data_IF_346155514975
#
_entry.id   IF_346155514975
#
_cell.length_a   1.000
_cell.length_b   1.000
_cell.length_c   1.000
_cell.angle_alpha   90.00
_cell.angle_beta   90.00
_cell.angle_gamma   90.00
#
_symmetry.space_group_name_H-M   'P 1'
#
loop_
_entity.id
_entity.type
_entity.pdbx_description
1 polymer ?
#
# COMPACT_ATOMS: atom_id res chain seq x y z
N UNK A 1 13.41 10.45 8.53
CA UNK A 1 12.59 10.18 9.97
C UNK A 1 11.17 10.02 9.53
N UNK A 2 10.23 9.38 10.73
CA UNK A 2 9.09 8.65 10.66
C UNK A 2 8.01 9.62 9.85
N UNK A 3 8.10 11.04 10.20
CA UNK A 3 6.92 12.13 9.79
C UNK A 3 6.34 12.09 8.82
N UNK A 4 6.67 12.11 7.83
CA UNK A 4 6.30 11.55 6.12
C UNK A 4 5.25 10.19 6.43
N UNK A 5 6.20 9.52 6.55
CA UNK A 5 5.25 7.98 6.72
C UNK A 5 3.80 7.40 7.86
N UNK A 6 4.74 8.42 8.81
CA UNK A 6 3.47 8.79 9.94
C UNK A 6 2.43 9.25 9.71
N UNK A 7 2.57 10.50 9.13
CA UNK A 7 1.11 11.46 8.60
C UNK A 7 0.71 10.27 7.35
N UNK A 8 1.12 10.36 6.76
CA UNK A 8 0.44 9.29 5.54
C UNK A 8 -0.38 8.21 6.15
N UNK A 9 0.13 7.00 7.04
CA UNK A 9 -0.20 6.38 7.96
C UNK A 9 -1.66 6.79 8.66
N UNK A 10 -1.70 7.56 9.55
CA UNK A 10 -2.69 8.24 10.38
C UNK A 10 -3.73 8.86 8.95
N UNK A 11 -3.78 9.74 8.35
CA UNK A 11 -4.01 10.01 7.07
C UNK A 11 -5.24 9.06 6.23
N UNK A 12 -4.68 7.44 5.71
CA UNK A 12 -4.79 6.63 5.31
C UNK A 12 -6.12 5.92 6.44
N UNK A 13 -5.47 5.41 7.39
CA UNK A 13 -6.57 5.16 8.20
C UNK A 13 -7.75 5.41 8.81
N UNK A 14 -7.74 7.08 8.64
CA UNK A 14 -8.72 7.96 8.96
C UNK A 14 -9.43 7.75 7.94
N UNK A 15 -9.04 8.16 6.39
CA UNK A 15 -9.59 7.94 5.29
C UNK A 15 -10.38 6.32 5.02
N UNK A 16 -9.95 5.48 5.14
CA UNK A 16 -10.17 4.57 5.68
C UNK A 16 -11.51 4.11 5.83
N UNK A 17 -11.60 4.48 7.68
CA UNK A 17 -12.54 4.52 8.16
C UNK A 17 -14.00 5.21 7.94
N UNK A 18 -13.41 6.51 7.79
CA UNK A 18 -14.64 7.48 7.54
C UNK A 18 -15.06 6.97 5.78
N UNK A 19 -14.44 6.84 4.56
CA UNK A 19 -15.06 6.40 3.31
C UNK A 19 -16.02 4.95 3.87
N UNK A 20 -15.98 4.06 4.75
CA UNK A 20 -16.23 2.94 5.24
C UNK A 20 -17.76 3.67 5.73
N UNK A 21 -17.54 4.12 6.88
CA UNK A 21 -18.55 4.96 7.46
C UNK A 21 -19.59 5.73 6.74
N UNK A 22 -18.91 6.63 6.14
CA UNK A 22 -19.91 7.20 5.33
C UNK A 22 -20.58 7.28 3.82
N UNK A 23 -19.57 6.59 3.16
CA UNK A 23 -19.78 6.48 1.46
C UNK A 23 -20.07 5.10 1.22
N UNK A 24 -19.82 3.97 2.32
CA UNK A 24 -19.63 2.32 1.69
C UNK A 24 -21.07 2.07 1.40
N UNK A 25 -21.97 2.85 2.73
CA UNK A 25 -23.33 2.52 2.98
C UNK A 25 -24.45 2.93 1.79
N UNK A 26 -23.84 4.25 1.60
CA UNK A 26 -24.82 5.24 1.11
C UNK A 26 -24.39 4.70 -0.33
N UNK A 27 -23.39 4.78 -1.02
CA UNK A 27 -22.99 3.98 -2.22
C UNK A 27 -23.51 2.61 -2.91
N UNK A 28 -23.86 1.82 -1.71
CA UNK A 28 -24.03 0.42 -1.77
C UNK A 28 -25.99 0.54 -2.09
N UNK A 29 -26.31 1.50 -0.89
CA UNK A 29 -28.16 1.76 -1.33
C UNK A 29 -28.29 2.30 -2.80
N UNK A 30 -28.02 3.18 -3.08
CA UNK A 30 -28.14 4.15 -4.31
C UNK A 30 -27.44 3.83 -5.41
N UNK A 31 -26.55 2.60 -5.76
CA UNK A 31 -26.58 1.76 -6.69
C UNK A 31 -27.36 0.32 -7.19
N UNK A 32 -27.56 -0.06 -5.95
CA UNK A 32 -28.80 -0.93 -5.95
C UNK A 32 -29.87 -0.57 -6.99
N UNK A 33 -30.48 1.03 -5.88
CA UNK A 33 -31.68 1.69 -6.60
C UNK A 33 -31.62 2.07 -7.90
N UNK A 34 -30.63 2.21 -8.41
CA UNK A 34 -30.11 3.32 -9.63
C UNK A 34 -29.71 1.73 -10.95
N UNK A 35 -30.62 1.28 -10.51
CA UNK A 35 -30.16 -0.03 -12.13
C UNK A 35 -29.03 -1.21 -11.34
N UNK A 36 -29.02 -1.29 -10.09
CA UNK A 36 -27.88 -2.06 -9.65
C UNK A 36 -26.58 -2.06 -10.66
N UNK A 37 -26.45 0.02 -10.69
CA UNK A 37 -25.01 0.16 -11.04
C UNK A 37 -23.99 -0.87 -10.53
N UNK A 38 -22.80 -1.32 -11.32
CA UNK A 38 -21.65 -1.61 -11.15
C UNK A 38 -20.30 -1.01 -11.42
N UNK A 39 -20.71 0.25 -11.85
CA UNK A 39 -19.52 1.13 -11.90
C UNK A 39 -19.79 3.06 -11.88
N UNK A 40 -19.42 3.82 -11.51
CA UNK A 40 -19.53 4.89 -10.86
C UNK A 40 -20.46 5.47 -11.88
N UNK A 41 -19.36 5.16 -13.46
CA UNK A 41 -20.27 5.75 -14.75
C UNK A 41 -21.08 5.74 -14.85
N UNK A 42 -21.89 4.43 -14.96
CA UNK A 42 -23.02 3.84 -14.65
C UNK A 42 -24.12 4.31 -13.65
N UNK A 43 -23.12 4.53 -12.34
CA UNK A 43 -24.56 4.54 -11.28
C UNK A 43 -24.64 6.37 -11.57
N UNK A 44 -24.06 7.03 -11.90
CA UNK A 44 -24.36 8.65 -12.16
C UNK A 44 -25.07 8.29 -13.70
N UNK A 45 -24.74 7.98 -14.76
CA UNK A 45 -25.78 8.16 -15.99
C UNK A 45 -27.07 7.63 -15.30
N UNK A 46 -27.37 6.51 -14.46
CA UNK A 46 -28.81 5.83 -14.12
C UNK A 46 -29.68 6.57 -13.10
N UNK A 47 -28.22 7.43 -12.46
CA UNK A 47 -29.05 8.26 -11.31
C UNK A 47 -29.58 9.42 -11.80
N UNK A 48 -28.94 10.10 -12.48
CA UNK A 48 -29.81 10.93 -13.19
C UNK A 48 -30.82 10.88 -14.44
N UNK A 49 -30.73 9.94 -14.94
CA UNK A 49 -31.29 9.79 -16.19
C UNK A 49 -30.71 10.33 -17.26
N UNK A 50 -29.93 10.15 -17.63
CA UNK A 50 -28.51 10.29 -18.40
C UNK A 50 -28.93 9.66 -19.63
N UNK A 51 -30.02 9.76 -20.82
CA UNK A 51 -30.71 9.13 -21.89
C UNK A 51 -29.33 9.16 -22.80
N UNK A 52 -28.92 9.93 -22.80
CA UNK A 52 -27.48 10.06 -23.96
C UNK A 52 -25.82 10.03 -23.36
N UNK A 53 -26.22 9.10 -22.23
CA UNK A 53 -24.99 8.99 -21.93
C UNK A 53 -23.60 9.80 -21.66
N UNK A 54 -23.68 10.87 -21.18
CA UNK A 54 -23.08 12.06 -21.22
C UNK A 54 -22.04 11.66 -19.94
N UNK A 55 -22.89 11.68 -19.31
CA UNK A 55 -22.33 11.42 -17.68
C UNK A 55 -21.26 10.63 -17.34
N UNK A 56 -21.76 9.38 -18.30
CA UNK A 56 -21.53 7.98 -18.48
C UNK A 56 -19.86 7.89 -18.82
N UNK A 57 -19.95 8.99 -20.09
CA UNK A 57 -18.89 9.29 -20.72
C UNK A 57 -17.84 10.01 -20.24
N UNK A 58 -18.39 11.40 -19.93
CA UNK A 58 -17.35 11.68 -18.95
C UNK A 58 -16.74 11.40 -17.75
N UNK A 59 -17.98 10.92 -16.80
CA UNK A 59 -17.06 9.72 -15.84
C UNK A 59 -15.90 8.74 -16.57
N UNK A 60 -16.16 8.04 -17.32
CA UNK A 60 -15.25 6.89 -17.73
C UNK A 60 -13.68 8.08 -18.48
N UNK A 61 -14.01 8.94 -18.95
CA UNK A 61 -12.81 9.83 -19.86
C UNK A 61 -11.70 10.36 -18.33
N UNK A 62 -12.39 10.73 -17.29
CA UNK A 62 -12.02 11.07 -16.23
C UNK A 62 -11.10 9.83 -15.39
N UNK A 63 -11.95 8.12 -15.28
CA UNK A 63 -11.09 7.24 -14.64
C UNK A 63 -9.73 7.12 -15.56
N UNK A 64 -10.25 6.85 -16.83
CA UNK A 64 -8.99 6.68 -17.76
C UNK A 64 -7.70 7.56 -17.78
N UNK A 65 -8.30 9.32 -17.93
CA UNK A 65 -6.95 10.02 -17.62
C UNK A 65 -6.09 9.84 -15.96
N UNK A 66 -7.02 9.70 -15.03
CA UNK A 66 -6.52 9.89 -13.53
C UNK A 66 -5.88 7.87 -13.32
N UNK A 67 -6.23 7.13 -14.10
CA UNK A 67 -5.65 5.94 -13.71
C UNK A 67 -4.52 5.20 -14.73
N UNK A 68 -4.63 5.91 -15.68
CA UNK A 68 -3.59 5.69 -16.42
C UNK A 68 -2.27 5.54 -15.74
N UNK A 69 -1.87 7.10 -15.24
CA UNK A 69 -0.81 7.43 -14.19
C UNK A 69 -0.42 6.26 -13.31
N UNK A 70 -1.61 6.09 -12.40
CA UNK A 70 -1.62 5.01 -11.23
C UNK A 70 -1.53 4.16 -11.81
N UNK A 71 -1.99 3.30 -12.71
CA UNK A 71 -1.62 1.74 -13.43
C UNK A 71 -0.09 1.70 -13.63
N UNK A 72 0.60 2.74 -14.21
CA UNK A 72 1.95 3.00 -15.41
C UNK A 72 2.77 2.86 -13.71
N UNK A 73 2.39 3.47 -12.53
CA UNK A 73 3.25 3.44 -11.42
C UNK A 73 3.50 2.04 -10.86
N UNK A 74 2.12 1.64 -10.59
CA UNK A 74 2.25 -0.28 -10.62
C UNK A 74 2.62 -0.83 -11.32
N UNK A 75 3.12 -0.87 -12.77
CA UNK A 75 3.77 -1.57 -13.52
C UNK A 75 5.34 -1.36 -13.57
N UNK A 76 5.66 0.09 -13.16
CA UNK A 76 6.67 0.85 -12.76
C UNK A 76 7.23 0.30 -11.71
N UNK A 77 6.78 -0.34 -10.33
CA UNK A 77 7.46 -0.93 -9.41
C UNK A 77 6.79 -2.52 -9.16
N UNK A 78 6.48 -3.21 -9.97
CA UNK A 78 6.98 -4.56 -10.59
C UNK A 78 8.39 -4.63 -11.19
N UNK A 79 8.00 -3.79 -12.06
CA UNK A 79 9.45 -4.01 -13.18
C UNK A 79 10.91 -3.51 -12.27
N UNK A 80 10.55 -2.88 -11.37
CA UNK A 80 11.64 -2.32 -10.05
C UNK A 80 12.09 -3.86 -9.73
N UNK A 81 11.00 -3.98 -8.79
CA UNK A 81 11.03 -5.31 -8.09
C UNK A 81 11.63 -6.76 -8.67
N UNK A 82 10.91 -7.22 -9.88
CA UNK A 82 11.46 -8.05 -10.66
C UNK A 82 13.26 -8.21 -10.96
N UNK A 83 13.61 -6.78 -11.10
CA UNK A 83 14.70 -6.68 -11.58
C UNK A 83 15.90 -6.87 -10.71
N UNK A 84 15.15 -6.29 -9.44
CA UNK A 84 15.95 -6.43 -8.25
C UNK A 84 15.78 -7.56 -7.80
N UNK A 85 15.61 -8.42 -8.04
CA UNK A 85 15.45 -10.04 -7.71
C UNK A 85 15.53 -10.53 -8.55
N UNK A 86 15.46 -10.64 -9.19
CA UNK A 86 15.82 -11.67 -10.77
C UNK A 86 16.97 -11.16 -11.39
N UNK A 87 17.42 -10.12 -11.63
CA UNK A 87 18.52 -9.46 -12.43
C UNK A 87 17.95 -9.23 -13.55
N UNK A 88 16.50 -9.38 -13.75
CA UNK A 88 16.15 -9.43 -15.19
C UNK A 88 16.37 -7.82 -15.42
N UNK A 89 15.70 -7.27 -16.83
CA UNK A 89 15.94 -6.35 -17.19
C UNK A 89 14.85 -5.29 -17.26
N UNK A 90 14.97 -4.27 -16.39
CA UNK A 90 13.79 -3.73 -16.24
C UNK A 90 12.57 -3.46 -17.06
N UNK A 91 12.66 -3.01 -18.06
CA UNK A 91 11.77 -2.88 -19.09
C UNK A 91 11.14 -4.22 -19.65
N UNK A 92 11.43 -5.10 -19.50
CA UNK A 92 11.29 -7.26 -19.81
C UNK A 92 10.67 -7.29 -18.34
N UNK A 93 10.82 -7.29 -17.38
CA UNK A 93 10.23 -7.75 -16.03
C UNK A 93 8.81 -7.14 -16.14
N UNK A 94 9.25 -5.13 -16.16
CA UNK A 94 7.58 -4.61 -16.21
C UNK A 94 6.44 -5.01 -17.45
N UNK A 95 6.91 -5.39 -18.67
CA UNK A 95 6.38 -5.86 -19.89
C UNK A 95 5.83 -7.29 -19.29
N UNK A 96 6.47 -8.06 -19.13
CA UNK A 96 5.57 -9.33 -18.72
C UNK A 96 5.06 -9.02 -17.39
N UNK A 97 5.10 -8.51 -16.59
CA UNK A 97 3.92 -8.37 -15.41
C UNK A 97 2.57 -7.73 -15.84
N UNK A 98 3.04 -6.68 -16.07
CA UNK A 98 1.85 -6.07 -16.98
C UNK A 98 0.97 -7.37 -17.98
N UNK A 99 1.63 -7.99 -18.72
CA UNK A 99 0.82 -9.10 -19.72
C UNK A 99 -0.05 -10.27 -18.73
N UNK A 100 1.28 -10.57 -17.69
CA UNK A 100 0.17 -10.98 -16.96
C UNK A 100 -0.95 -10.49 -15.63
N UNK A 101 -0.53 -9.44 -14.83
CA UNK A 101 -1.92 -8.73 -14.60
C UNK A 101 -3.21 -8.77 -15.34
N UNK A 102 -3.18 -7.72 -16.33
CA UNK A 102 -4.08 -8.05 -17.44
C UNK A 102 -4.47 -8.99 -18.30
N UNK A 103 -3.65 -10.17 -18.17
CA UNK A 103 -4.13 -11.29 -18.70
C UNK A 103 -4.89 -12.20 -18.03
N UNK A 104 -4.41 -12.16 -16.06
CA UNK A 104 -5.68 -12.93 -15.40
C UNK A 104 -6.51 -11.80 -15.14
N UNK A 105 -6.58 -10.57 -14.88
CA UNK A 105 -7.82 -9.63 -14.72
C UNK A 105 -8.90 -9.63 -15.67
N UNK A 106 -7.93 -9.71 -17.49
CA UNK A 106 -9.06 -9.63 -18.13
C UNK A 106 -9.99 -10.70 -18.44
N UNK A 107 -9.77 -12.47 -17.98
CA UNK A 107 -10.29 -13.59 -17.53
C UNK A 107 -10.92 -13.84 -17.05
N UNK A 108 -10.84 -13.45 -15.42
CA UNK A 108 -11.02 -13.72 -14.41
C UNK A 108 -12.18 -12.26 -13.60
N UNK A 109 -11.94 -11.13 -14.39
CA UNK A 109 -13.25 -10.29 -14.08
C UNK A 109 -12.85 -9.88 -12.64
N UNK A 110 -13.74 -9.46 -11.67
CA UNK A 110 -13.84 -8.67 -10.59
C UNK A 110 -13.80 -9.77 -9.40
N UNK A 111 -14.17 -11.30 -9.70
CA UNK A 111 -14.21 -12.25 -9.20
C UNK A 111 -12.54 -12.37 -8.73
N UNK A 112 -12.01 -12.76 -9.81
CA UNK A 112 -10.66 -12.85 -9.72
C UNK A 112 -9.56 -12.32 -9.00
N UNK A 113 -9.72 -10.80 -9.59
CA UNK A 113 -8.90 -9.68 -8.60
C UNK A 113 -9.51 -9.96 -7.54
N UNK A 114 -10.95 -9.84 -6.61
CA UNK A 114 -11.08 -9.89 -5.31
C UNK A 114 -10.93 -11.19 -4.57
N UNK A 115 -10.44 -12.26 -5.54
CA UNK A 115 -9.94 -13.88 -4.53
C UNK A 115 -8.31 -13.65 -4.40
N UNK A 116 -7.86 -12.91 -5.51
CA UNK A 116 -6.30 -12.70 -5.87
C UNK A 116 -5.98 -12.10 -5.04
N UNK A 117 -6.48 -10.92 -4.28
CA UNK A 117 -6.41 -9.93 -3.66
C UNK A 117 -6.28 -10.32 -2.07
N UNK A 118 -7.54 -10.97 -1.56
CA UNK A 118 -7.59 -11.54 -0.61
C UNK A 118 -6.43 -12.62 0.05
N UNK A 119 -6.03 -13.28 -1.04
CA UNK A 119 -4.93 -14.30 -0.88
C UNK A 119 -3.93 -13.75 -0.27
N UNK A 120 -3.73 -12.59 -1.60
CA UNK A 120 -2.18 -11.66 -1.61
C UNK A 120 -2.41 -10.59 0.06
N UNK A 121 -3.37 -10.53 0.84
CA UNK A 121 -3.57 -9.62 1.81
C UNK A 121 -2.97 -10.48 2.78
N UNK A 122 -3.25 -12.00 3.11
CA UNK A 122 -3.06 -12.93 3.82
C UNK A 122 -1.14 -13.22 3.80
N UNK A 123 -0.98 -13.35 2.60
CA UNK A 123 0.83 -13.37 2.49
C UNK A 123 1.67 -12.12 2.50
N UNK A 124 1.13 -10.95 2.32
CA UNK A 124 1.28 -9.60 2.29
C UNK A 124 1.40 -9.54 4.34
N UNK A 125 0.37 -10.24 5.10
CA UNK A 125 0.35 -9.79 6.40
C UNK A 125 1.65 -10.71 7.12
N UNK A 126 1.84 -11.96 6.52
CA UNK A 126 2.77 -12.96 6.95
C UNK A 126 4.02 -12.49 6.97
N UNK A 127 4.42 -12.20 6.04
CA UNK A 127 5.48 -11.23 4.71
C UNK A 127 5.91 -10.44 6.27
N UNK A 128 5.08 -9.41 6.32
CA UNK A 128 4.91 -8.36 7.48
C UNK A 128 5.67 -8.60 9.20
N UNK A 129 5.51 -9.70 9.31
CA UNK A 129 5.33 -10.09 10.49
C UNK A 129 6.49 -11.11 10.67
N UNK A 130 7.06 -11.61 9.56
CA UNK A 130 8.40 -12.17 9.12
C UNK A 130 8.86 -11.29 9.25
N UNK A 131 8.87 -9.68 7.92
CA UNK A 131 10.20 -9.19 8.36
C UNK A 131 10.66 -8.47 9.26
N UNK A 132 9.13 -7.66 10.27
CA UNK A 132 9.29 -7.15 11.75
C UNK A 132 9.84 -8.06 12.71
N UNK A 133 9.80 -8.95 12.61
CA UNK A 133 10.57 -9.90 14.02
C UNK A 133 11.90 -10.18 13.44
N UNK A 134 12.78 -10.79 12.40
CA UNK A 134 13.67 -10.84 11.87
C UNK A 134 14.14 -9.64 11.95
N UNK A 135 14.17 -8.58 11.83
CA UNK A 135 14.60 -7.73 11.36
C UNK A 135 14.58 -6.79 12.81
N UNK A 136 14.14 -7.03 13.93
CA UNK A 136 14.44 -6.68 15.42
C UNK A 136 15.53 -7.12 15.78
N UNK A 137 15.10 -8.72 14.90
CA UNK A 137 16.24 -9.85 16.30
C UNK A 137 17.83 -9.53 15.86
N UNK A 138 17.93 -9.37 14.08
CA UNK A 138 19.28 -9.20 13.69
C UNK A 138 19.71 -7.84 14.09
N UNK A 139 18.98 -6.30 14.16
CA UNK A 139 19.26 -5.24 14.63
C UNK A 139 19.69 -5.22 16.28
N UNK A 140 20.04 -6.48 16.88
CA UNK A 140 20.30 -6.43 18.60
C UNK A 140 19.01 -6.44 19.05
N UNK A 141 18.03 -6.64 18.66
CA UNK A 141 16.89 -6.65 18.96
C UNK A 141 16.06 -4.76 19.49
N UNK A 142 14.38 -5.25 20.57
CA UNK A 142 13.88 -3.77 20.17
C UNK A 142 14.69 -2.52 20.94
N UNK A 143 15.16 -2.73 22.01
CA UNK A 143 16.08 -1.53 22.71
C UNK A 143 17.48 -1.21 21.72
N UNK A 144 18.23 -2.30 20.76
CA UNK A 144 18.73 -1.41 20.08
C UNK A 144 18.44 -0.73 18.36
N UNK A 145 17.17 -1.10 18.12
CA UNK A 145 16.67 -0.40 17.32
C UNK A 145 16.16 1.03 17.84
N UNK A 146 15.72 0.92 18.98
CA UNK A 146 14.86 2.03 19.63
C UNK A 146 16.15 3.35 19.80
N UNK A 147 16.96 2.27 20.54
CA UNK A 147 18.24 3.46 20.72
C UNK A 147 18.96 4.54 19.66
N UNK A 148 19.33 3.14 18.55
CA UNK A 148 19.94 3.42 17.12
C UNK A 148 18.87 4.84 16.48
N UNK A 149 17.69 4.98 16.70
CA UNK A 149 16.99 5.14 16.02
C UNK A 149 16.64 6.85 17.09
N UNK A 150 16.98 6.94 18.02
CA UNK A 150 16.70 8.23 19.11
C UNK A 150 17.91 8.91 18.85
N UNK A 151 19.57 8.00 18.50
CA UNK A 151 20.41 8.92 18.46
C UNK A 151 20.62 9.70 17.15
N UNK A 152 19.45 9.70 16.27
CA UNK A 152 19.12 10.26 14.92
C UNK A 152 18.40 11.75 15.70
N UNK A 153 18.40 13.35 15.27
CA UNK A 153 17.76 14.27 16.01
C UNK A 153 16.21 14.22 15.50
N UNK A 154 15.43 14.16 15.97
CA UNK A 154 14.14 14.27 15.60
C UNK A 154 13.29 13.49 14.33
N UNK A 155 14.38 12.34 14.53
CA UNK A 155 13.98 11.17 13.43
C UNK A 155 12.68 10.38 14.24
N UNK A 156 12.21 10.14 15.45
CA UNK A 156 11.26 9.58 15.80
C UNK A 156 9.86 10.39 16.03
N UNK A 157 10.00 11.47 15.74
CA UNK A 157 8.78 12.82 16.29
C UNK A 157 8.32 12.84 14.87
N UNK A 158 6.91 13.15 15.53
CA UNK A 158 6.33 13.94 13.90
C UNK A 158 6.24 15.20 13.53
N UNK A 159 6.50 15.83 14.23
CA UNK A 159 6.68 17.26 13.45
C UNK A 159 7.75 17.79 13.78
N UNK A 160 9.02 16.73 13.75
CA UNK A 160 10.65 17.20 13.03
C UNK A 160 10.68 16.31 12.60
N UNK A 161 12.02 16.36 11.82
CA UNK A 161 12.67 15.35 10.64
C UNK A 161 14.07 15.79 10.93
N UNK A 162 14.61 14.53 10.76
CA UNK A 162 15.99 14.48 10.57
C UNK A 162 16.66 14.96 9.74
N UNK A 163 17.52 15.74 9.20
CA UNK A 163 18.44 16.35 8.15
C UNK A 163 19.81 15.94 8.47
N UNK A 164 19.92 14.66 7.05
CA UNK A 164 21.15 13.99 6.99
C UNK A 164 22.43 15.22 6.46
N UNK A 165 22.30 16.12 5.78
CA UNK A 165 23.25 17.03 5.32
C UNK A 165 23.77 17.82 6.84
N UNK A 166 22.97 18.32 7.60
CA UNK A 166 23.32 18.82 8.82
C UNK A 166 23.46 18.04 10.11
N UNK A 167 23.26 16.50 10.00
CA UNK A 167 23.21 16.14 11.38
C UNK A 167 22.06 16.56 12.37
N UNK A 168 21.27 17.19 12.42
CA UNK A 168 20.33 17.99 13.45
C UNK A 168 19.25 18.04 12.74
N UNK A 169 17.88 18.42 13.57
CA UNK A 169 16.21 18.09 13.52
C UNK A 169 16.03 19.48 12.61
N UNK A 170 14.98 19.23 12.17
CA UNK A 170 14.64 20.82 11.43
C UNK A 170 12.91 20.37 11.56
N UNK A 171 12.42 21.14 11.68
CA UNK A 171 10.87 21.63 11.67
C UNK A 171 10.54 20.86 10.94
N UNK A 172 9.32 19.67 10.80
CA UNK A 172 8.40 19.65 9.88
C UNK A 172 6.90 20.44 9.48
N UNK A 173 7.26 21.26 8.40
CA UNK A 173 6.14 21.94 7.97
C UNK A 173 4.87 21.32 8.14
N UNK A 174 3.87 22.27 8.61
CA UNK A 174 2.74 22.06 8.61
C UNK A 174 1.76 21.64 7.32
N UNK A 175 2.27 22.42 6.34
CA UNK A 175 1.28 22.01 4.90
C UNK A 175 1.95 20.67 4.45
N UNK A 176 2.92 20.47 4.59
CA UNK A 176 3.53 18.78 4.68
C UNK A 176 2.77 17.89 5.49
N UNK A 177 2.16 18.09 6.81
CA UNK A 177 1.44 17.43 7.59
C UNK A 177 0.09 17.09 6.98
N UNK A 178 -0.23 18.69 6.73
CA UNK A 178 -1.77 18.48 5.50
C UNK A 178 -2.09 17.90 4.37
N UNK A 179 -0.60 17.63 3.62
CA UNK A 179 -0.60 17.26 2.44
C UNK A 179 -0.49 15.62 2.97
N UNK A 180 0.33 15.44 3.38
CA UNK A 180 0.32 13.85 3.93
C UNK A 180 -1.15 13.43 4.57
N UNK A 181 -1.99 13.38 5.57
CA UNK A 181 -2.81 13.88 5.71
C UNK A 181 -3.93 13.82 4.58
N UNK A 182 -3.83 14.10 3.91
CA UNK A 182 -4.58 13.89 2.41
C UNK A 182 -4.63 12.72 1.56
N UNK A 183 -3.71 11.84 1.42
CA UNK A 183 -3.66 10.95 1.23
C UNK A 183 -5.06 10.29 1.04
N UNK A 184 -5.60 10.26 2.67
CA UNK A 184 -6.62 9.48 3.02
C UNK A 184 -7.78 10.03 2.19
N UNK A 185 -7.52 11.39 1.56
CA UNK A 185 -8.86 11.80 0.99
C UNK A 185 -9.32 11.06 -0.24
N UNK A 186 -8.34 10.51 -1.02
CA UNK A 186 -8.22 9.47 -2.06
C UNK A 186 -9.28 8.79 -2.18
N UNK A 187 -9.19 7.95 -1.16
CA UNK A 187 -9.95 6.85 -1.12
C UNK A 187 -11.67 7.08 -1.27
N UNK A 188 -11.61 9.05 -0.85
CA UNK A 188 -13.64 8.67 -0.91
C UNK A 188 -13.31 8.75 -2.77
N UNK A 189 -12.60 9.06 -3.61
CA UNK A 189 -13.19 8.89 -5.12
C UNK A 189 -12.27 7.94 -5.74
N UNK A 190 -11.85 7.17 -5.22
CA UNK A 190 -10.79 6.03 -5.81
C UNK A 190 -12.07 4.78 -6.64
N UNK A 191 -12.37 4.93 -7.90
CA UNK A 191 -13.19 3.94 -8.49
C UNK A 191 -13.22 2.31 -8.01
N UNK A 192 -11.94 1.87 -7.73
CA UNK A 192 -11.83 0.26 -7.45
C UNK A 192 -12.08 0.12 -6.18
N UNK A 193 -12.14 0.89 -5.07
CA UNK A 193 -12.45 1.22 -3.71
C UNK A 193 -13.89 1.16 -4.04
N UNK A 194 -14.79 2.46 -4.38
CA UNK A 194 -16.06 2.06 -4.48
C UNK A 194 -16.51 1.07 -5.02
N UNK A 195 -15.94 0.65 -6.34
CA UNK A 195 -16.64 -0.87 -6.62
C UNK A 195 -17.15 -1.75 -5.79
N UNK A 196 -15.62 -2.08 -4.93
CA UNK A 196 -16.03 -2.84 -3.80
C UNK A 196 -16.72 -2.80 -3.03
N UNK A 197 -17.41 -1.75 -2.39
CA UNK A 197 -18.47 -1.22 -1.48
C UNK A 197 -20.11 -1.67 -2.53
N UNK A 198 -20.06 -1.48 -3.65
CA UNK A 198 -20.97 -1.49 -4.89
C UNK A 198 -21.39 -2.83 -4.46
N UNK A 199 -20.09 -4.02 -4.59
CA UNK A 199 -20.08 -5.41 -5.10
C UNK A 199 -20.89 -5.87 -3.91
N UNK A 200 -20.51 -5.66 -2.57
CA UNK A 200 -21.20 -6.01 -1.12
C UNK A 200 -22.48 -6.72 -1.42
N UNK A 201 -22.66 -8.10 -1.24
CA UNK A 201 -24.31 -8.61 -1.58
C UNK A 201 -25.31 -7.79 -0.62
N UNK A 202 -24.58 -8.23 0.74
CA UNK A 202 -25.58 -7.71 1.68
C UNK A 202 -25.17 -6.00 3.12
N UNK A 203 -25.49 -4.97 2.46
CA UNK A 203 -25.11 -4.03 3.43
C UNK A 203 -25.20 -4.48 4.70
N UNK A 204 -25.88 -5.44 5.77
CA UNK A 204 -25.68 -5.66 6.81
C UNK A 204 -24.03 -6.16 7.49
N UNK A 205 -23.09 -6.89 5.82
CA UNK A 205 -22.14 -6.94 6.00
C UNK A 205 -20.87 -6.09 6.18
N UNK A 206 -21.28 -4.55 5.74
CA UNK A 206 -20.38 -3.79 5.50
C UNK A 206 -19.50 -2.98 6.91
N UNK A 207 -20.48 -3.46 7.93
CA UNK A 207 -20.34 -2.94 9.57
C UNK A 207 -18.85 -3.81 9.91
N UNK A 208 -19.00 -5.24 9.85
CA UNK A 208 -17.80 -6.16 9.58
C UNK A 208 -16.83 -5.75 8.67
N UNK A 209 -17.01 -5.26 7.83
CA UNK A 209 -16.01 -5.13 6.61
C UNK A 209 -15.60 -4.11 7.16
N UNK A 210 -15.98 -3.03 7.31
CA UNK A 210 -15.24 -1.60 7.98
C UNK A 210 -14.78 -2.18 9.29
N UNK A 211 -14.32 -2.84 9.77
CA UNK A 211 -13.90 -3.34 11.01
C UNK A 211 -12.36 -4.18 10.88
N UNK A 212 -12.82 -4.82 9.72
CA UNK A 212 -11.62 -6.25 9.43
C UNK A 212 -11.08 -4.81 8.42
N UNK A 213 -11.46 -4.16 7.83
CA UNK A 213 -10.32 -3.26 6.94
C UNK A 213 -9.69 -2.15 8.06
N UNK A 214 -10.24 -1.77 8.17
CA UNK A 214 -9.60 -0.82 9.60
C UNK A 214 -8.54 -1.35 10.16
N UNK A 215 -8.71 -2.06 10.57
CA UNK A 215 -8.29 -2.83 11.85
C UNK A 215 -7.04 -3.42 10.93
N UNK A 216 -7.14 -3.64 9.70
CA UNK A 216 -5.87 -4.55 9.05
C UNK A 216 -4.76 -3.32 8.43
N UNK A 217 -5.67 -2.17 7.83
CA UNK A 217 -4.94 -0.93 7.53
C UNK A 217 -3.68 -0.44 8.84
N UNK A 218 -4.53 -0.34 9.75
CA UNK A 218 -3.84 0.54 11.18
C UNK A 218 -2.76 -0.42 11.07
N UNK A 219 -2.83 -1.67 11.06
CA UNK A 219 -1.80 -2.54 11.87
C UNK A 219 -0.94 -2.89 10.96
N UNK A 220 -1.07 -3.11 9.56
CA UNK A 220 -0.25 -2.85 8.60
C UNK A 220 0.36 -1.84 8.09
N UNK A 221 -0.04 -0.76 8.50
CA UNK A 221 0.94 0.76 8.05
C UNK A 221 1.50 0.63 9.46
N UNK A 222 1.08 0.36 10.26
CA UNK A 222 2.20 0.83 11.97
C UNK A 222 3.35 0.01 11.41
N UNK A 223 3.19 -1.32 11.52
CA UNK A 223 4.04 -2.41 10.81
C UNK A 223 5.18 -1.74 9.62
N UNK A 224 4.45 -1.71 8.32
CA UNK A 224 5.43 -0.62 8.20
C UNK A 224 6.17 0.54 7.89
N UNK A 225 5.87 1.37 9.01
CA UNK A 225 6.96 2.24 9.74
C UNK A 225 7.87 1.69 10.15
N UNK A 226 7.29 0.83 10.87
CA UNK A 226 8.70 0.46 11.92
C UNK A 226 9.47 -0.04 11.25
N UNK A 227 9.27 -0.81 10.10
CA UNK A 227 10.42 -1.83 8.79
C UNK A 227 11.48 -0.60 8.62
N UNK A 228 10.95 0.39 8.49
CA UNK A 228 11.84 1.50 8.02
C UNK A 228 12.34 1.96 9.07
N UNK A 229 12.42 1.77 10.43
CA UNK A 229 12.95 2.30 11.69
C UNK A 229 13.79 0.88 11.71
N UNK A 230 13.32 -0.04 11.65
CA UNK A 230 14.24 -1.17 12.08
C UNK A 230 15.53 -1.21 10.52
N UNK A 231 14.86 -0.88 9.56
CA UNK A 231 15.80 -1.02 8.39
C UNK A 231 17.21 0.03 9.24
N UNK A 232 16.80 1.26 9.33
CA UNK A 232 18.14 1.61 9.87
C UNK A 232 18.59 1.03 11.09
N UNK A 233 18.08 0.63 12.12
CA UNK A 233 18.54 -0.10 12.81
C UNK A 233 19.58 -1.10 12.57
N UNK A 234 19.47 -2.14 11.50
CA UNK A 234 19.71 -2.86 10.94
C UNK A 234 21.36 -2.38 10.21
N UNK A 235 21.28 -1.14 9.19
CA UNK A 235 22.13 -0.62 8.97
C UNK A 235 23.51 -0.28 9.84
N UNK A 236 23.14 0.36 11.19
CA UNK A 236 23.67 1.07 11.89
C UNK A 236 24.21 -0.44 12.68
N UNK A 237 23.74 -1.50 12.72
CA UNK A 237 24.18 -2.86 13.09
C UNK A 237 25.71 -3.45 11.98
N UNK A 238 25.68 -2.93 11.27
CA UNK A 238 26.12 -3.06 9.90
C UNK A 238 25.72 -4.45 9.10
N UNK A 239 24.33 -4.73 9.39
CA UNK A 239 23.88 -5.86 8.84
C UNK A 239 23.59 -5.68 7.30
N UNK A 240 23.30 -4.80 7.30
CA UNK A 240 22.78 -3.93 5.79
C UNK A 240 23.64 -2.67 5.40
N UNK A 241 23.95 -2.49 4.13
CA UNK A 241 24.29 -1.30 3.42
C UNK A 241 23.53 -0.07 3.57
N UNK A 242 23.59 0.90 3.60
CA UNK A 242 22.98 1.94 3.81
C UNK A 242 22.04 2.66 2.36
N UNK A 243 21.00 2.52 2.71
CA UNK A 243 20.25 2.43 1.26
C UNK A 243 19.81 4.26 1.34
N UNK A 244 19.69 4.98 -0.18
CA UNK A 244 20.04 6.24 -0.56
C UNK A 244 18.87 6.59 -1.41
N UNK A 245 18.35 7.78 -1.29
CA UNK A 245 17.08 7.98 -2.56
C UNK A 245 16.07 6.60 -2.52
N UNK A 246 15.99 6.51 -3.52
CA UNK A 246 15.10 5.46 -4.29
C UNK A 246 15.30 3.81 -4.01
N UNK A 247 16.69 3.64 -4.04
CA UNK A 247 17.10 2.64 -3.53
C UNK A 247 16.16 2.01 -1.47
N UNK A 248 15.86 3.03 -1.15
CA UNK A 248 15.36 3.08 0.24
C UNK A 248 13.84 1.98 0.09
N UNK A 249 13.28 1.92 -1.29
CA UNK A 249 12.22 1.02 -1.18
C UNK A 249 12.33 -0.04 -1.37
N UNK A 250 13.70 -0.69 -1.26
CA UNK A 250 14.17 -2.21 -1.82
C UNK A 250 14.22 -2.56 -0.14
N UNK A 251 14.06 -1.83 0.72
CA UNK A 251 14.24 -3.01 1.88
C UNK A 251 14.28 -3.58 2.55
N UNK A 252 12.68 -4.04 2.59
CA UNK A 252 11.81 -5.62 2.48
C UNK A 252 12.48 -6.76 2.10
N UNK A 253 13.48 -6.22 0.19
CA UNK A 253 13.79 -7.32 -0.45
C UNK A 253 14.93 -7.83 0.33
N UNK A 254 15.70 -6.18 0.66
CA UNK A 254 17.41 -6.49 1.39
C UNK A 254 17.11 -7.20 2.42
N UNK A 255 16.14 -7.21 3.00
CA UNK A 255 15.75 -8.05 4.43
C UNK A 255 15.20 -9.37 4.27
N UNK A 256 14.66 -9.77 3.14
CA UNK A 256 14.53 -10.81 2.59
C UNK A 256 15.80 -11.65 1.90
N UNK A 257 16.53 -10.63 1.47
CA UNK A 257 17.82 -11.90 1.21
C UNK A 257 18.46 -12.17 2.10
N UNK A 258 18.79 -11.18 3.01
CA UNK A 258 19.95 -11.33 4.19
C UNK A 258 18.78 -12.42 4.43
N UNK A 259 17.61 -12.97 5.34
CA UNK A 259 17.25 -14.19 5.72
C UNK A 259 17.31 -15.17 4.97
N UNK A 260 17.46 -15.23 3.29
CA UNK A 260 17.55 -16.43 2.31
C UNK A 260 19.07 -16.94 3.12
N UNK A 261 20.11 -15.95 3.47
CA UNK A 261 21.28 -16.64 3.07
C UNK A 261 21.63 -17.47 5.17
N UNK A 262 20.37 -17.66 5.97
CA UNK A 262 20.88 -18.01 7.14
C UNK A 262 20.11 -19.67 6.85
N UNK A 263 19.80 -20.53 6.32
CA UNK A 263 19.64 -21.61 6.04
C UNK A 263 18.28 -22.07 5.11
N UNK A 264 18.23 -23.11 4.95
CA UNK A 264 16.97 -23.89 4.08
C UNK A 264 15.34 -23.56 4.60
N UNK A 265 15.44 -23.01 5.81
CA UNK A 265 13.90 -22.60 6.45
C UNK A 265 13.66 -21.09 6.31
N UNK A 266 14.86 -20.49 6.69
CA UNK A 266 14.97 -18.78 6.58
C UNK A 266 14.57 -18.63 5.28
N UNK A 267 15.21 -19.07 3.91
CA UNK A 267 15.01 -18.94 2.95
C UNK A 267 13.87 -19.29 1.92
N UNK A 268 12.75 -19.93 2.87
CA UNK A 268 11.51 -20.50 2.78
C UNK A 268 10.64 -19.05 2.76
N UNK A 269 11.23 -18.69 4.23
CA UNK A 269 10.43 -17.56 5.29
C UNK A 269 11.05 -16.44 3.86
N UNK A 270 11.95 -15.90 3.51
CA UNK A 270 12.36 -14.99 2.38
C UNK A 270 11.68 -15.25 1.24
N UNK A 271 11.63 -15.97 0.75
CA UNK A 271 10.42 -16.32 -0.68
C UNK A 271 9.07 -16.23 -0.33
N UNK A 272 8.65 -16.69 0.82
CA UNK A 272 7.29 -15.95 1.48
C UNK A 272 7.67 -14.71 1.87
N UNK A 273 8.18 -13.41 2.04
CA UNK A 273 7.84 -12.17 2.09
C UNK A 273 8.43 -11.66 0.48
N UNK A 274 9.08 -12.24 -0.25
CA UNK A 274 9.32 -11.76 -1.63
C UNK A 274 8.00 -11.75 -2.58
N UNK A 275 7.20 -12.66 -1.99
CA UNK A 275 5.58 -13.52 -2.44
C UNK A 275 4.85 -12.45 -2.08
N UNK A 276 5.22 -11.92 -1.49
CA UNK A 276 4.06 -11.09 -0.04
C UNK A 276 4.51 -9.25 -0.92
N UNK A 277 5.56 -9.63 -0.81
CA UNK A 277 5.88 -8.12 -2.16
C UNK A 277 5.09 -8.06 -3.83
N UNK A 278 5.33 -9.16 -4.27
CA UNK A 278 4.66 -9.44 -5.20
C UNK A 278 3.69 -9.49 -5.76
N UNK A 279 2.72 -9.95 -4.37
CA UNK A 279 1.27 -9.55 -3.89
C UNK A 279 0.82 -8.32 -3.85
N UNK A 280 1.56 -7.12 -3.08
CA UNK A 280 1.07 -5.82 -2.97
C UNK A 280 1.47 -4.95 -4.37
N UNK A 281 2.12 -5.70 -5.30
CA UNK A 281 2.50 -4.35 -5.83
C UNK A 281 0.92 -5.12 -7.53
#
# INVERSE_FOLDING_TARGET
GIADAGWTAIGLAIGTYLNWKIVAKRIRLYTHVAGNSITLPSFFSNRFRDDRRILQSIGAIFIVIFFIPYTASGFAACGKLFSSLFGVKYLTAMIISALIIVGYTTLGGFLAASTTDFIQSIIMSIALIIVFGFGVSVAGGPDAVISHAKSLPGYLTMMTTYNPETGTEAAYPLINIVSMLAWGLGYFGMPHILLRFMAIEDEKKLSLSRRVATTWVVISLAVAVMIGVIGLGMTEAGELEMLHGANSETIIVKIADLLSTHGVLPALLGGTILAGILAST
#
